data_IF_607080362633
#
_entry.id   IF_607080362633
#
_cell.length_a   1.000
_cell.length_b   1.000
_cell.length_c   1.000
_cell.angle_alpha   90.00
_cell.angle_beta   90.00
_cell.angle_gamma   90.00
#
_symmetry.space_group_name_H-M   'P 1'
#
loop_
_entity.id
_entity.type
_entity.pdbx_description
1 polymer ?
#
# COMPACT_ATOMS: atom_id res chain seq x y z
N UNK A 1 40.47 11.01 -43.20
CA UNK A 1 39.56 12.16 -42.41
C UNK A 1 37.77 11.51 -42.20
N UNK A 2 37.35 10.99 -43.28
CA UNK A 2 36.44 10.86 -43.65
C UNK A 2 35.25 9.73 -42.92
N UNK A 3 36.94 8.31 -42.38
CA UNK A 3 36.73 7.15 -41.93
C UNK A 3 36.22 7.52 -40.77
N UNK A 4 36.56 8.86 -39.44
CA UNK A 4 36.94 8.82 -38.38
C UNK A 4 35.20 9.94 -37.99
N UNK A 5 34.78 10.48 -38.76
CA UNK A 5 33.29 10.95 -38.89
C UNK A 5 32.57 10.36 -38.78
N UNK A 6 32.61 9.30 -39.76
CA UNK A 6 31.43 7.93 -39.88
C UNK A 6 31.54 7.01 -38.83
N UNK A 7 32.57 6.84 -38.11
CA UNK A 7 33.00 6.24 -36.81
C UNK A 7 32.32 7.21 -35.64
N UNK A 8 32.32 8.40 -35.42
CA UNK A 8 31.85 9.08 -34.44
C UNK A 8 30.24 9.39 -34.83
N UNK A 9 29.74 9.83 -35.81
CA UNK A 9 28.25 9.32 -36.16
C UNK A 9 27.56 7.94 -35.81
N UNK A 10 28.45 6.95 -35.95
CA UNK A 10 27.60 5.59 -35.69
C UNK A 10 27.64 5.34 -34.41
N UNK A 11 28.77 6.04 -33.32
CA UNK A 11 28.87 5.69 -31.95
C UNK A 11 27.88 6.44 -31.21
N UNK A 12 27.87 8.12 -31.59
CA UNK A 12 26.51 8.95 -31.16
C UNK A 12 25.12 7.98 -31.36
N UNK A 13 24.87 7.62 -32.80
CA UNK A 13 23.43 6.73 -33.11
C UNK A 13 23.41 5.65 -32.25
N UNK A 14 24.25 4.80 -31.82
CA UNK A 14 24.50 3.45 -30.47
C UNK A 14 24.02 4.05 -29.34
N UNK A 15 24.47 5.10 -28.91
CA UNK A 15 24.71 5.94 -27.72
C UNK A 15 22.93 6.80 -27.52
N UNK A 16 22.79 7.08 -28.54
CA UNK A 16 21.55 7.75 -28.33
C UNK A 16 19.86 5.99 -28.78
N UNK A 17 20.79 5.72 -29.59
CA UNK A 17 19.65 4.09 -29.28
C UNK A 17 20.10 3.25 -28.23
N UNK A 18 20.62 3.25 -27.08
CA UNK A 18 21.36 2.94 -25.79
C UNK A 18 20.44 3.95 -24.84
N UNK A 19 20.24 5.10 -24.73
CA UNK A 19 19.43 6.22 -23.98
C UNK A 19 17.89 5.94 -23.78
N UNK A 20 17.43 5.74 -25.19
CA UNK A 20 15.89 5.41 -25.97
C UNK A 20 15.72 3.99 -25.29
N UNK A 21 16.49 3.31 -25.31
CA UNK A 21 15.75 2.07 -24.52
C UNK A 21 15.90 2.02 -23.30
N UNK A 22 17.10 2.76 -22.42
CA UNK A 22 17.01 2.80 -21.13
C UNK A 22 15.98 3.40 -20.63
N UNK A 23 15.66 5.00 -21.44
CA UNK A 23 14.47 5.69 -20.77
C UNK A 23 12.87 4.72 -20.63
N UNK A 24 12.85 4.22 -22.14
CA UNK A 24 11.37 3.60 -22.27
C UNK A 24 11.36 2.58 -21.58
N UNK A 25 12.72 1.64 -20.89
CA UNK A 25 12.62 0.43 -20.27
C UNK A 25 12.31 1.27 -18.53
N UNK A 26 12.89 1.85 -18.19
CA UNK A 26 12.60 2.97 -17.09
C UNK A 26 11.38 3.49 -17.24
N UNK A 27 10.39 4.38 -18.08
CA UNK A 27 9.60 4.72 -18.24
C UNK A 27 8.55 3.50 -18.26
N UNK A 28 8.50 2.37 -18.37
CA UNK A 28 7.90 0.60 -18.48
C UNK A 28 7.63 0.69 -16.74
N UNK A 29 9.17 0.58 -16.17
CA UNK A 29 9.18 0.26 -14.69
C UNK A 29 8.24 0.97 -14.08
N UNK A 30 8.46 2.19 -14.27
CA UNK A 30 7.27 3.84 -13.10
C UNK A 30 5.99 3.29 -13.40
N UNK A 31 5.36 3.12 -14.79
CA UNK A 31 4.03 2.72 -15.21
C UNK A 31 3.76 1.28 -14.19
N UNK A 32 4.89 0.70 -14.61
CA UNK A 32 4.31 -0.81 -13.67
C UNK A 32 3.95 -0.84 -11.76
N UNK A 33 4.79 0.20 -11.41
CA UNK A 33 4.91 -0.09 -10.21
C UNK A 33 3.33 1.18 -9.94
N UNK A 34 3.75 2.36 -10.58
CA UNK A 34 2.04 2.90 -10.20
C UNK A 34 0.91 2.05 -10.46
N UNK A 35 0.70 1.58 -11.57
CA UNK A 35 0.00 0.87 -11.82
C UNK A 35 -0.63 -0.32 -10.44
N UNK A 36 0.79 -1.07 -10.25
CA UNK A 36 0.65 -1.88 -8.79
C UNK A 36 0.46 -1.07 -7.32
N UNK A 37 0.79 0.25 -7.28
CA UNK A 37 0.53 0.87 -6.57
C UNK A 37 -0.93 1.22 -6.30
N UNK A 38 -1.65 1.25 -7.46
CA UNK A 38 -2.80 2.24 -7.52
C UNK A 38 -3.98 0.71 -6.93
N UNK A 39 -3.21 -0.24 -7.58
CA UNK A 39 -3.85 -1.74 -7.31
C UNK A 39 -3.87 -1.92 -5.64
N UNK A 40 -2.37 -1.79 -5.17
CA UNK A 40 -2.38 -1.81 -3.13
C UNK A 40 -2.87 -0.62 -2.87
N UNK A 41 -2.94 0.71 -3.23
CA UNK A 41 -4.03 1.46 -2.91
C UNK A 41 -5.59 1.09 -2.45
N UNK A 42 -6.01 0.87 -3.46
CA UNK A 42 -7.44 0.10 -3.19
C UNK A 42 -7.85 -0.99 -2.73
N UNK A 43 -6.88 -2.05 -2.83
CA UNK A 43 -6.95 -3.15 -1.53
C UNK A 43 -6.99 -2.75 -0.55
N UNK A 44 -6.39 -2.20 -0.36
CA UNK A 44 -5.55 -1.68 1.29
C UNK A 44 -7.22 -0.76 1.76
N UNK A 45 -7.38 -0.10 0.69
CA UNK A 45 -8.60 0.94 1.78
C UNK A 45 -9.67 0.32 1.46
N UNK A 46 -10.24 -0.48 0.53
CA UNK A 46 -11.33 -1.66 0.92
C UNK A 46 -11.09 -2.07 1.95
N UNK A 47 -10.23 -2.94 2.51
CA UNK A 47 -9.74 -3.75 3.48
C UNK A 47 -10.13 -3.06 4.82
N UNK A 48 -9.40 -2.27 5.20
CA UNK A 48 -9.34 -1.35 6.07
C UNK A 48 -10.71 -0.71 6.44
N UNK A 49 -11.52 -0.31 5.24
CA UNK A 49 -12.97 0.38 5.47
C UNK A 49 -13.83 -0.70 5.84
N UNK A 50 -13.43 -2.37 5.67
CA UNK A 50 -14.34 -2.60 6.01
C UNK A 50 -14.37 -3.24 7.90
N UNK A 51 -13.19 -2.57 8.26
CA UNK A 51 -13.08 -2.56 9.97
C UNK A 51 -13.75 -1.41 10.39
N UNK A 52 -15.13 -1.78 11.45
CA UNK A 52 -15.85 -1.23 12.09
C UNK A 52 -15.92 -1.15 13.74
N UNK A 53 -14.61 -0.44 14.10
CA UNK A 53 -14.95 -0.92 15.59
C UNK A 53 -15.69 0.43 16.42
N UNK A 54 -15.86 -0.31 17.62
CA UNK A 54 -16.63 0.58 18.56
C UNK A 54 -15.99 2.20 18.48
N UNK A 55 -16.82 2.95 18.89
CA UNK A 55 -16.43 4.33 19.01
C UNK A 55 -15.52 4.76 20.31
N UNK A 56 -15.47 3.50 21.33
CA UNK A 56 -14.28 3.15 22.58
C UNK A 56 -13.75 2.30 22.38
N UNK A 57 -13.40 1.51 21.45
CA UNK A 57 -12.11 0.89 21.36
C UNK A 57 -11.55 0.99 20.03
N UNK A 58 -9.89 0.34 21.33
CA UNK A 58 -8.92 0.70 20.59
C UNK A 58 -8.42 -0.36 19.29
N UNK A 59 -8.94 -0.79 18.24
CA UNK A 59 -8.79 -1.57 17.24
C UNK A 59 -7.75 -1.53 16.81
N UNK A 60 -6.94 -1.23 16.94
CA UNK A 60 -5.34 -1.38 16.64
C UNK A 60 -4.54 -1.93 17.15
N UNK A 61 -3.77 -2.93 17.10
CA UNK A 61 -2.60 -3.32 17.90
C UNK A 61 -1.10 -3.51 16.56
N UNK A 62 -0.18 -2.54 17.10
CA UNK A 62 1.02 -2.53 16.11
C UNK A 62 1.91 -3.92 16.58
N UNK A 63 2.49 -4.79 15.75
CA UNK A 63 3.31 -6.21 16.75
C UNK A 63 4.72 -4.97 17.16
N UNK A 64 5.48 -5.41 18.18
CA UNK A 64 6.78 -4.72 18.31
C UNK A 64 7.39 -5.16 17.20
N UNK A 65 8.25 -4.14 16.99
CA UNK A 65 9.52 -3.91 15.77
C UNK A 65 8.56 -3.38 14.43
N UNK A 66 7.31 -3.18 14.27
CA UNK A 66 6.75 -2.78 12.87
C UNK A 66 6.57 -3.90 11.96
N UNK A 67 6.96 -4.76 12.04
CA UNK A 67 6.88 -6.09 10.89
C UNK A 67 5.45 -6.45 10.65
N UNK A 68 4.61 -6.07 11.15
CA UNK A 68 3.11 -5.70 10.86
C UNK A 68 1.91 -5.41 11.76
N UNK A 69 0.42 -5.22 11.32
CA UNK A 69 -0.60 -4.69 12.47
C UNK A 69 -1.34 -5.25 12.30
N UNK A 70 -2.50 -5.74 13.21
CA UNK A 70 -3.63 -6.35 13.23
C UNK A 70 -4.73 -5.34 13.70
N UNK A 71 -5.76 -5.27 13.54
CA UNK A 71 -7.04 -4.72 13.17
C UNK A 71 -8.42 -5.82 13.68
N UNK A 72 -9.10 -5.69 14.55
CA UNK A 72 -10.07 -6.41 15.43
C UNK A 72 -10.87 -5.68 14.76
N UNK A 73 -12.56 -6.03 14.67
CA UNK A 73 -13.93 -5.87 13.99
C UNK A 73 -13.92 -5.48 12.73
N UNK A 74 -13.33 -6.70 11.79
CA UNK A 74 -12.92 -6.64 10.19
C UNK A 74 -14.74 -7.37 10.38
N UNK A 75 -15.59 -6.49 9.29
CA UNK A 75 -17.27 -6.45 8.93
C UNK A 75 -17.83 -5.92 10.29
N UNK A 76 -17.08 -5.37 11.58
CA UNK A 76 -18.00 -5.09 12.78
C UNK A 76 -18.05 -6.69 14.09
N UNK A 77 -17.61 -7.14 13.38
CA UNK A 77 -17.46 -8.86 14.28
C UNK A 77 -15.90 -8.93 14.89
N UNK A 78 -16.29 -8.68 16.29
CA UNK A 78 -14.87 -8.90 17.38
C UNK A 78 -13.80 -9.72 17.09
N UNK A 79 -13.98 -11.05 16.87
CA UNK A 79 -13.18 -12.20 16.32
C UNK A 79 -12.66 -12.01 15.12
N UNK A 80 -13.07 -11.16 14.81
CA UNK A 80 -12.74 -11.25 13.08
C UNK A 80 -11.38 -9.93 12.64
N UNK A 81 -10.18 -10.70 12.19
CA UNK A 81 -9.44 -9.61 12.25
C UNK A 81 -8.79 -9.03 10.77
N UNK A 82 -8.30 -8.29 10.70
CA UNK A 82 -7.57 -7.57 9.17
C UNK A 82 -5.99 -7.70 10.02
N UNK A 83 -4.96 -8.56 9.09
CA UNK A 83 -3.54 -8.35 9.09
C UNK A 83 -2.92 -8.35 8.10
N UNK A 84 -2.07 -6.82 8.82
CA UNK A 84 -1.11 -7.11 7.72
C UNK A 84 0.43 -7.24 8.20
N UNK A 85 1.08 -8.32 7.55
CA UNK A 85 2.22 -8.35 7.98
C UNK A 85 3.64 -8.54 6.75
N UNK A 86 4.81 -8.26 7.15
CA UNK A 86 5.59 -8.07 6.51
C UNK A 86 6.22 -9.90 5.99
N UNK A 87 6.13 -10.27 4.38
CA UNK A 87 6.44 -11.73 4.35
C UNK A 87 8.22 -11.56 3.79
N UNK A 88 8.56 -12.52 3.22
CA UNK A 88 10.39 -12.64 2.67
C UNK A 88 10.27 -11.75 1.49
N UNK A 89 9.62 -12.20 0.69
CA UNK A 89 9.46 -11.37 -0.80
C UNK A 89 8.80 -9.87 -0.66
N UNK A 90 8.08 -9.46 0.01
CA UNK A 90 7.02 -8.13 0.44
C UNK A 90 6.04 -8.21 1.56
N UNK A 91 4.73 -8.34 1.04
CA UNK A 91 3.61 -8.07 2.10
C UNK A 91 2.23 -8.64 1.95
N UNK A 92 1.76 -9.34 3.11
CA UNK A 92 0.28 -9.72 3.07
C UNK A 92 -0.18 -9.17 3.49
N UNK A 93 -1.62 -9.16 3.20
CA UNK A 93 -3.08 -8.42 3.55
C UNK A 93 -3.96 -9.60 3.92
N UNK A 94 -4.32 -9.76 5.16
CA UNK A 94 -5.13 -11.13 5.47
C UNK A 94 -6.60 -10.69 6.00
N UNK A 95 -8.04 -10.88 5.59
CA UNK A 95 -9.58 -10.72 5.71
C UNK A 95 -9.43 -11.83 6.22
N UNK A 96 -9.69 -11.94 7.57
CA UNK A 96 -10.38 -13.43 7.61
C UNK A 96 -9.70 -14.73 7.60
N UNK A 97 -10.28 -15.38 6.51
CA UNK A 97 -9.35 -16.74 5.60
C UNK A 97 -9.00 -16.48 4.50
N UNK A 98 -9.36 -14.99 3.92
CA UNK A 98 -9.31 -14.63 2.84
C UNK A 98 -7.24 -14.13 2.84
N UNK A 99 -6.70 -13.94 1.94
CA UNK A 99 -5.34 -13.72 1.67
C UNK A 99 -5.35 -13.18 0.41
N UNK A 100 -4.42 -11.99 0.50
CA UNK A 100 -3.77 -11.25 -0.13
C UNK A 100 -2.43 -10.77 -0.65
N UNK A 101 -1.22 -11.47 -1.06
CA UNK A 101 0.05 -11.50 -1.20
C UNK A 101 0.16 -10.30 -2.13
N UNK A 102 1.33 -9.31 -1.94
CA UNK A 102 2.02 -8.24 -2.50
C UNK A 102 2.99 -8.67 -2.65
N UNK A 103 3.77 -9.63 -3.09
CA UNK A 103 5.09 -10.11 -3.94
C UNK A 103 5.81 -8.99 -4.09
N UNK A 104 7.19 -8.82 -4.00
CA UNK A 104 8.16 -7.40 -4.57
C UNK A 104 7.58 -6.68 -4.17
N UNK A 105 6.76 -6.38 -3.03
CA UNK A 105 6.51 -4.62 -2.46
C UNK A 105 6.86 -5.14 -0.97
N UNK A 106 7.67 -4.20 -0.70
CA UNK A 106 8.32 -4.13 0.32
C UNK A 106 7.56 -3.02 1.49
N UNK A 107 6.97 -3.85 2.57
CA UNK A 107 6.37 -3.08 3.81
C UNK A 107 7.48 -2.26 4.49
N UNK A 108 7.13 -0.77 4.32
CA UNK A 108 8.24 0.06 5.03
C UNK A 108 7.41 0.15 6.64
N UNK A 109 6.70 1.41 6.47
CA UNK A 109 5.91 1.87 7.85
C UNK A 109 4.54 0.97 7.89
N UNK A 110 3.87 1.16 8.78
CA UNK A 110 2.37 1.33 9.24
C UNK A 110 2.00 2.31 10.73
N UNK A 111 1.42 3.37 10.71
CA UNK A 111 1.55 4.54 11.34
C UNK A 111 -0.32 4.64 11.50
N UNK A 112 -0.56 4.48 12.91
CA UNK A 112 -1.77 4.94 13.28
C UNK A 112 -2.67 6.11 12.68
N UNK A 113 -3.68 7.00 12.01
CA UNK A 113 -3.96 8.08 11.85
C UNK A 113 -5.03 8.40 12.90
N UNK A 114 -4.73 9.25 13.78
CA UNK A 114 -5.16 9.74 15.19
C UNK A 114 -5.40 11.65 15.08
N UNK A 115 -6.63 11.59 15.29
CA UNK A 115 -7.62 12.86 15.52
C UNK A 115 -8.11 12.77 16.61
N UNK A 116 -7.94 14.22 18.00
CA UNK A 116 -8.28 14.41 18.77
C UNK A 116 -8.88 13.33 20.09
N UNK A 117 -7.45 12.19 20.12
CA UNK A 117 -7.04 11.25 20.77
C UNK A 117 -7.65 10.03 20.12
N UNK A 118 -8.47 10.50 18.59
CA UNK A 118 -9.16 8.76 18.27
C UNK A 118 -8.65 8.28 17.18
N UNK A 119 -8.45 7.05 17.33
CA UNK A 119 -7.97 6.19 16.28
C UNK A 119 -8.99 6.20 14.47
N UNK A 120 -8.55 6.99 13.56
CA UNK A 120 -9.58 6.91 12.80
C UNK A 120 -9.07 6.08 11.38
N UNK A 121 -8.16 5.52 11.74
CA UNK A 121 -7.70 4.91 10.21
C UNK A 121 -6.13 4.06 10.71
N UNK A 122 -5.23 3.87 9.46
CA UNK A 122 -3.74 3.91 8.77
C UNK A 122 -3.31 4.22 7.86
N UNK A 123 -2.08 4.54 8.25
CA UNK A 123 -1.07 4.69 6.95
C UNK A 123 -0.21 3.96 6.70
N UNK A 124 0.05 3.34 5.59
CA UNK A 124 0.50 2.12 5.52
C UNK A 124 1.65 2.53 4.18
N UNK A 125 3.12 3.09 4.64
CA UNK A 125 3.79 2.92 3.43
C UNK A 125 4.32 1.73 2.91
N UNK A 126 5.06 1.55 2.08
CA UNK A 126 5.49 0.36 1.14
C UNK A 126 6.09 1.27 -0.05
N UNK A 127 7.75 -0.06 -0.52
CA UNK A 127 8.13 0.53 -1.73
C UNK A 127 7.95 -0.43 -2.69
N UNK A 128 7.76 0.03 -4.31
CA UNK A 128 7.45 -1.25 -5.20
C UNK A 128 8.64 -0.15 -6.23
N UNK A 129 9.97 -1.77 -6.26
CA UNK A 129 10.82 -0.91 -7.48
C UNK A 129 11.63 0.00 -7.05
N UNK A 130 12.11 0.64 -5.87
CA UNK A 130 12.53 1.55 -5.27
C UNK A 130 12.24 2.85 -5.20
N UNK A 131 10.71 2.95 -5.75
CA UNK A 131 10.08 3.99 -5.39
C UNK A 131 8.95 4.08 -4.19
N UNK A 132 9.03 4.87 -3.17
CA UNK A 132 8.37 4.92 -1.88
C UNK A 132 6.72 5.14 -1.98
N UNK A 133 5.38 4.87 -1.64
CA UNK A 133 4.15 5.18 -1.75
C UNK A 133 3.77 5.05 0.04
N UNK A 134 2.41 5.94 -0.18
CA UNK A 134 1.72 5.98 0.95
C UNK A 134 0.30 5.47 0.77
N UNK A 135 -0.09 4.63 1.33
CA UNK A 135 -1.82 4.38 1.63
C UNK A 135 -2.12 5.05 2.30
N UNK A 136 -2.89 5.97 2.59
CA UNK A 136 -3.73 6.43 4.00
C UNK A 136 -5.70 6.18 3.92
N UNK A 137 -5.57 4.85 4.46
CA UNK A 137 -6.99 4.09 4.59
C UNK A 137 -7.87 4.88 5.91
N UNK A 138 -8.80 5.32 5.74
CA UNK A 138 -9.81 5.54 6.94
C UNK A 138 -11.00 4.18 7.31
N UNK A 139 -10.76 3.64 8.68
CA UNK A 139 -12.08 2.57 8.97
C UNK A 139 -13.80 3.09 8.69
N UNK A 140 -14.36 2.23 8.33
CA UNK A 140 -15.81 2.32 8.08
C UNK A 140 -16.34 3.47 9.62
N UNK A 141 -16.72 4.65 9.08
CA UNK A 141 -17.81 5.03 10.10
C UNK A 141 -19.16 4.42 10.81
N UNK A 142 -19.59 4.29 11.58
CA UNK A 142 -20.38 3.56 12.51
C UNK A 142 -21.52 4.34 11.77
N UNK A 143 -22.85 3.68 11.13
CA UNK A 143 -24.11 4.49 11.04
C UNK A 143 -24.94 4.52 12.73
N UNK A 144 -24.63 6.14 13.46
CA UNK A 144 -25.82 6.10 14.26
C UNK A 144 -26.79 6.03 13.72
N UNK A 145 -27.43 4.42 13.87
CA UNK A 145 -28.54 4.36 13.72
C UNK A 145 -29.53 5.24 15.19
N UNK A 146 -29.93 6.09 14.31
CA UNK A 146 -30.62 6.85 15.67
C UNK A 146 -31.32 5.57 16.11
N UNK A 147 -31.08 5.08 17.73
CA UNK A 147 -31.70 4.90 18.90
C UNK A 147 -33.34 5.76 18.96
N UNK A 148 -34.00 6.07 17.83
CA UNK A 148 -35.33 6.40 18.44
C UNK A 148 -35.86 5.80 20.12
N UNK A 149 -35.57 6.87 20.74
CA UNK A 149 -35.73 6.39 22.08
C UNK A 149 -37.49 5.46 21.96
N UNK A 150 -37.31 4.56 22.97
CA UNK A 150 -38.84 3.61 22.86
C UNK A 150 -39.25 5.03 23.91
N UNK A 151 -40.82 5.09 23.43
CA UNK A 151 -42.12 5.88 23.74
C UNK A 151 -42.58 4.92 25.27
#
# INVERSE_FOLDING_TARGET
>A
MAAVILAAVVLMLLSFSSAVIKATEQGRRQAMAAARAALIDRSLRVAVGRVQPPFWHLAFSLAEGGAGCKLNYLDGLADNELALAKTADGFQLRLGDDNLDFGSCLLGRIEPIIEGGKLLGLAVGYEIAAEEFVTRALFASFSLRSFDAPE
#
